data_IF_144626558018
#
_entry.id   IF_144626558018
#
_cell.length_a   1.000
_cell.length_b   1.000
_cell.length_c   1.000
_cell.angle_alpha   90.00
_cell.angle_beta   90.00
_cell.angle_gamma   90.00
#
_symmetry.space_group_name_H-M   'P 1'
#
loop_
_entity.id
_entity.type
_entity.pdbx_description
1 polymer ?
#
# COMPACT_ATOMS: atom_id res chain seq x y z
N UNK A 1 14.66 1.66 14.65
CA UNK A 1 14.26 1.25 13.55
C UNK A 1 12.85 2.18 13.69
N UNK A 2 12.08 2.81 12.84
CA UNK A 2 10.83 3.35 12.72
C UNK A 2 10.43 3.44 11.19
N UNK A 3 8.94 2.56 11.32
CA UNK A 3 8.24 2.35 9.99
C UNK A 3 6.89 3.19 9.74
N UNK A 4 6.55 3.47 8.81
CA UNK A 4 5.36 4.36 8.88
C UNK A 4 4.98 3.45 7.36
N UNK A 5 3.24 3.02 7.94
CA UNK A 5 2.98 2.27 6.80
C UNK A 5 1.07 2.82 6.83
N UNK A 6 1.12 2.96 5.04
CA UNK A 6 -0.71 2.85 4.93
C UNK A 6 -0.90 1.89 3.82
N UNK A 7 -2.08 1.66 3.88
CA UNK A 7 -2.54 1.22 2.33
C UNK A 7 -4.47 2.23 2.31
N UNK A 8 -4.35 3.31 2.97
CA UNK A 8 -5.18 4.52 3.08
C UNK A 8 -5.25 5.62 2.61
N UNK A 9 -3.86 6.27 2.18
CA UNK A 9 -3.52 7.54 2.19
C UNK A 9 -2.06 7.02 1.26
N UNK A 10 -1.88 8.61 0.16
CA UNK A 10 -1.07 8.00 -0.56
C UNK A 10 0.62 8.07 -0.03
N UNK A 11 1.51 7.90 -0.34
CA UNK A 11 2.49 7.52 0.03
C UNK A 11 3.75 9.06 0.48
N UNK A 12 2.81 10.27 -0.09
CA UNK A 12 3.14 11.61 -0.21
C UNK A 12 3.01 12.29 1.05
N UNK A 13 1.75 12.07 1.52
CA UNK A 13 1.19 12.32 2.78
C UNK A 13 2.24 11.77 3.85
N UNK A 14 1.90 9.93 3.30
CA UNK A 14 2.62 9.36 4.50
C UNK A 14 4.19 9.78 4.70
N UNK A 15 4.75 10.54 4.11
CA UNK A 15 5.98 10.49 4.00
C UNK A 15 5.99 11.75 4.61
N UNK A 16 5.31 12.62 4.63
CA UNK A 16 5.21 14.31 5.21
C UNK A 16 4.93 13.76 6.51
N UNK A 17 3.96 13.02 7.03
CA UNK A 17 3.37 12.42 8.36
C UNK A 17 5.08 11.84 9.59
N UNK A 18 5.23 10.70 8.35
CA UNK A 18 6.83 10.69 8.52
C UNK A 18 7.69 11.34 9.07
N UNK A 19 8.65 12.64 8.38
CA UNK A 19 9.32 13.26 8.36
C UNK A 19 9.01 13.84 10.06
N UNK A 20 7.70 14.35 10.00
CA UNK A 20 6.87 15.22 11.32
C UNK A 20 7.12 14.68 11.99
N UNK A 21 6.66 12.76 12.61
CA UNK A 21 6.56 12.61 13.62
C UNK A 21 7.85 11.95 13.94
N UNK A 22 9.05 11.94 13.10
CA UNK A 22 10.77 10.95 13.46
C UNK A 22 11.21 11.83 15.09
N UNK A 23 10.91 12.75 15.08
CA UNK A 23 11.07 13.50 16.06
C UNK A 23 10.91 12.92 17.64
N UNK A 24 9.50 12.44 17.67
CA UNK A 24 8.95 12.12 18.41
C UNK A 24 9.50 10.35 18.95
N UNK A 25 9.82 9.30 17.62
CA UNK A 25 9.76 8.16 18.18
C UNK A 25 11.84 8.08 18.52
N UNK A 26 12.47 9.12 18.02
CA UNK A 26 13.78 9.61 18.58
C UNK A 26 14.16 9.83 19.76
N UNK A 27 13.19 10.69 20.65
CA UNK A 27 12.83 10.39 22.17
C UNK A 27 13.27 8.71 22.30
N UNK A 28 12.79 8.14 22.31
CA UNK A 28 13.14 6.75 22.44
C UNK A 28 14.43 5.96 22.72
N UNK A 29 15.14 6.80 21.85
CA UNK A 29 16.28 6.27 21.37
C UNK A 29 17.12 6.20 22.58
N UNK A 30 18.02 5.56 23.21
CA UNK A 30 18.62 5.42 24.31
C UNK A 30 17.90 4.83 25.46
N UNK A 31 17.14 4.55 25.75
CA UNK A 31 15.88 4.14 26.88
C UNK A 31 16.27 2.96 26.92
N UNK A 32 17.11 2.06 28.10
CA UNK A 32 16.97 0.78 28.36
C UNK A 32 15.91 0.11 27.88
N UNK A 33 16.68 -1.17 26.91
CA UNK A 33 15.53 -2.65 26.86
C UNK A 33 14.84 -2.73 27.55
N UNK A 34 14.89 -3.21 29.14
CA UNK A 34 14.16 -3.53 30.10
C UNK A 34 12.89 -2.34 30.08
N UNK A 35 13.54 -1.10 30.48
CA UNK A 35 12.52 0.10 30.78
C UNK A 35 11.53 -0.23 29.47
N UNK A 36 11.56 0.04 28.39
CA UNK A 36 10.78 0.06 27.42
C UNK A 36 9.75 -1.23 27.16
N UNK A 37 10.34 -2.64 27.65
CA UNK A 37 9.80 -3.72 27.83
C UNK A 37 8.49 -3.63 28.97
N UNK A 38 8.84 -3.15 30.27
CA UNK A 38 8.21 -2.63 31.40
C UNK A 38 7.23 -1.99 30.86
N UNK A 39 7.31 -0.70 30.01
CA UNK A 39 6.19 0.35 29.99
C UNK A 39 5.58 0.74 28.30
N UNK A 40 5.98 -0.55 27.76
CA UNK A 40 5.45 -0.62 26.43
C UNK A 40 4.26 0.08 25.64
N UNK A 41 3.06 -0.76 26.77
CA UNK A 41 1.95 -0.07 26.48
C UNK A 41 1.42 1.38 26.51
N UNK A 42 2.53 1.92 27.57
CA UNK A 42 2.35 3.18 28.18
C UNK A 42 3.08 4.40 26.72
N UNK A 43 3.98 3.84 26.47
CA UNK A 43 4.86 4.49 25.31
C UNK A 43 4.27 3.89 24.15
N UNK A 44 3.48 3.21 23.82
CA UNK A 44 2.67 3.41 22.35
C UNK A 44 1.68 3.97 22.63
N UNK A 45 0.85 3.87 24.07
CA UNK A 45 -0.51 5.61 23.93
C UNK A 45 -0.01 6.65 24.14
N UNK A 46 1.11 7.13 24.74
CA UNK A 46 1.75 8.13 24.42
C UNK A 46 1.66 8.96 23.22
N UNK A 47 2.63 7.82 22.25
CA UNK A 47 3.13 8.49 20.79
C UNK A 47 1.42 8.21 19.73
N UNK A 48 0.56 7.53 20.50
CA UNK A 48 -0.49 7.55 19.63
C UNK A 48 -1.47 8.74 20.00
N UNK A 49 -1.78 9.13 20.85
CA UNK A 49 -2.14 10.28 21.20
C UNK A 49 -1.70 11.86 20.78
N UNK A 50 -0.28 11.80 20.66
CA UNK A 50 0.01 12.96 20.08
C UNK A 50 -0.16 12.37 18.52
N UNK A 51 0.25 11.41 17.88
CA UNK A 51 -0.41 11.28 16.90
C UNK A 51 -1.74 11.34 16.05
N UNK A 52 -2.33 11.14 17.18
CA UNK A 52 -4.13 11.79 17.00
C UNK A 52 -4.49 12.80 17.42
N UNK A 53 -3.41 14.02 17.67
CA UNK A 53 -3.66 15.06 17.17
C UNK A 53 -3.36 16.12 15.98
N UNK A 54 -2.55 15.40 15.48
CA UNK A 54 -2.04 15.47 14.00
C UNK A 54 -2.84 16.18 13.44
N UNK A 55 -3.02 17.02 12.36
CA UNK A 55 -3.94 17.33 11.40
C UNK A 55 -4.81 16.88 10.53
N UNK A 56 -3.67 16.02 10.15
CA UNK A 56 -3.54 15.18 8.54
C UNK A 56 -4.22 13.78 9.17
N UNK A 57 -3.93 13.48 10.66
CA UNK A 57 -4.78 12.49 11.28
C UNK A 57 -6.52 12.13 11.32
N UNK A 58 -6.33 13.94 11.90
CA UNK A 58 -7.90 14.42 12.33
C UNK A 58 -8.82 14.54 10.68
N UNK A 59 -8.25 15.27 9.65
CA UNK A 59 -9.19 15.90 9.05
C UNK A 59 -9.32 14.57 7.47
N UNK A 60 -8.36 14.00 7.71
CA UNK A 60 -8.61 12.49 7.14
C UNK A 60 -9.22 11.14 7.77
N UNK A 61 -9.69 11.40 9.12
CA UNK A 61 -10.51 10.45 9.69
C UNK A 61 -9.69 9.48 10.17
N UNK A 62 -8.27 9.32 10.21
CA UNK A 62 -7.07 8.17 9.89
C UNK A 62 -7.23 7.24 11.18
N UNK A 63 -6.98 6.29 11.72
CA UNK A 63 -6.89 5.22 12.53
C UNK A 63 -5.18 4.45 12.74
N UNK A 64 -4.71 5.14 13.24
CA UNK A 64 -3.44 4.92 13.41
C UNK A 64 -3.16 3.63 14.62
N UNK A 65 -1.90 2.55 14.17
CA UNK A 65 -1.77 1.71 15.48
C UNK A 65 -0.37 1.65 15.31
N UNK A 66 0.45 1.84 16.65
CA UNK A 66 1.87 1.65 17.13
C UNK A 66 1.92 0.36 17.93
N UNK A 67 3.19 -0.14 17.00
CA UNK A 67 3.47 -1.27 17.84
C UNK A 67 5.32 -1.18 18.16
N UNK A 68 5.38 -0.99 19.29
CA UNK A 68 7.14 -1.13 19.66
C UNK A 68 7.77 -2.56 19.88
N UNK A 69 8.38 -2.80 19.16
CA UNK A 69 9.57 -3.92 19.51
C UNK A 69 10.70 -3.41 19.93
N UNK A 70 10.66 -3.96 21.23
CA UNK A 70 12.29 -4.03 22.41
C UNK A 70 13.51 -4.45 21.55
N UNK A 71 14.27 -4.34 21.63
CA UNK A 71 15.13 -4.67 20.85
C UNK A 71 16.37 -4.30 21.13
N UNK A 72 17.68 -5.05 21.02
CA UNK A 72 18.67 -4.34 20.64
C UNK A 72 19.02 -3.07 19.43
N UNK A 73 17.78 -2.99 18.78
CA UNK A 73 17.47 -2.13 17.70
C UNK A 73 16.02 -2.03 17.59
N UNK A 74 15.46 -0.93 18.73
CA UNK A 74 14.21 -0.59 18.93
C UNK A 74 13.66 -0.27 17.46
N UNK A 75 12.47 -1.35 17.50
CA UNK A 75 11.24 -0.76 16.48
C UNK A 75 10.48 0.12 16.36
N UNK A 76 9.57 0.89 16.07
CA UNK A 76 8.58 1.23 16.34
C UNK A 76 7.82 1.29 14.77
N UNK A 77 6.60 0.72 14.54
CA UNK A 77 5.67 -0.08 13.69
C UNK A 77 4.52 1.03 13.78
N UNK A 78 4.30 2.00 13.01
CA UNK A 78 3.02 2.52 12.60
C UNK A 78 2.29 2.12 11.73
N UNK A 79 0.92 1.90 11.69
CA UNK A 79 0.00 1.31 10.66
C UNK A 79 -0.86 2.27 10.68
N UNK A 80 -1.40 3.17 9.58
CA UNK A 80 -2.07 3.81 9.78
C UNK A 80 -3.36 3.73 8.62
N UNK A 81 -4.50 3.36 8.86
CA UNK A 81 -5.38 3.01 8.23
C UNK A 81 -7.03 4.38 8.24
N UNK A 82 -8.20 3.92 7.03
CA UNK A 82 -9.40 4.24 7.34
C UNK A 82 -10.00 3.45 6.90
N UNK A 83 -11.37 3.72 7.50
CA UNK A 83 -12.57 2.61 7.56
C UNK A 83 -12.96 3.01 6.47
N UNK A 84 -12.96 4.54 5.82
CA UNK A 84 -13.67 4.76 4.67
C UNK A 84 -13.43 5.04 3.78
N UNK A 85 -12.32 4.87 3.52
CA UNK A 85 -11.68 4.93 2.04
C UNK A 85 -10.08 4.42 1.94
N UNK A 86 -9.67 4.47 0.98
CA UNK A 86 -8.72 3.74 0.10
C UNK A 86 -8.29 4.89 -1.07
N UNK A 87 -6.73 5.17 -0.63
CA UNK A 87 -6.42 6.43 -1.87
C UNK A 87 -5.22 6.07 -2.26
N UNK A 88 -4.42 5.66 -3.22
CA UNK A 88 -2.74 5.24 -3.34
C UNK A 88 -2.53 6.00 -4.78
N UNK A 89 -1.50 5.88 -4.97
CA UNK A 89 -1.02 6.51 -5.99
C UNK A 89 0.53 5.17 -6.10
N UNK A 90 0.87 4.79 -7.20
CA UNK A 90 1.63 4.05 -7.56
C UNK A 90 2.96 4.25 -9.03
N UNK A 91 3.60 4.52 -8.99
CA UNK A 91 4.60 4.83 -10.18
C UNK A 91 5.11 3.09 -10.41
N UNK A 92 4.92 2.69 -11.67
CA UNK A 92 5.28 1.74 -12.41
C UNK A 92 6.68 1.42 -13.35
N UNK A 93 7.57 1.19 -13.41
CA UNK A 93 9.17 1.05 -14.27
C UNK A 93 9.21 -0.53 -15.05
N UNK A 94 8.83 -0.58 -15.48
CA UNK A 94 8.85 -2.18 -16.14
C UNK A 94 9.79 -2.41 -16.55
N UNK A 95 11.22 -3.42 -15.89
CA UNK A 95 12.42 -3.83 -16.88
C UNK A 95 12.00 -5.57 -17.68
N UNK A 96 12.88 -5.15 -18.51
CA UNK A 96 12.41 -6.24 -19.89
C UNK A 96 10.77 -6.48 -20.75
N UNK A 97 10.38 -5.17 -20.68
CA UNK A 97 8.84 -5.18 -21.75
C UNK A 97 9.41 -3.94 -22.67
N UNK A 98 9.11 -4.28 -23.67
CA UNK A 98 9.40 -3.17 -24.55
C UNK A 98 9.03 -2.27 -25.28
N UNK A 99 7.64 -2.46 -24.35
CA UNK A 99 6.19 -1.33 -24.92
C UNK A 99 5.78 -1.33 -23.58
N UNK A 100 4.94 -0.09 -22.98
CA UNK A 100 4.36 0.19 -21.89
C UNK A 100 5.22 0.27 -20.87
N UNK A 101 6.11 0.24 -20.55
CA UNK A 101 7.40 0.16 -19.57
C UNK A 101 7.64 1.22 -18.04
N UNK A 102 7.05 2.00 -18.80
CA UNK A 102 6.71 3.57 -17.55
C UNK A 102 5.08 3.82 -17.50
N UNK A 103 4.41 3.93 -16.14
CA UNK A 103 3.24 4.23 -16.08
C UNK A 103 3.33 4.34 -14.93
N UNK A 104 2.08 5.03 -14.34
CA UNK A 104 1.59 5.90 -13.38
C UNK A 104 -0.10 5.59 -13.00
N UNK A 105 -0.39 4.60 -11.68
CA UNK A 105 -1.58 4.50 -11.25
C UNK A 105 -2.12 5.29 -10.02
N UNK A 106 -3.49 5.60 -10.11
CA UNK A 106 -3.82 6.35 -8.64
C UNK A 106 -5.37 4.95 -8.94
N UNK A 107 -5.65 5.05 -7.50
CA UNK A 107 -6.94 4.68 -7.06
C UNK A 107 -7.43 5.16 -6.13
N UNK A 108 -8.70 5.52 -5.95
CA UNK A 108 -9.71 6.18 -5.25
C UNK A 108 -10.57 5.09 -4.90
N UNK A 109 -10.47 4.45 -3.42
CA UNK A 109 -11.85 3.68 -3.16
C UNK A 109 -12.46 3.88 -2.09
N UNK A 110 -13.85 3.72 -1.89
CA UNK A 110 -14.93 3.95 -0.78
C UNK A 110 -15.06 2.27 -0.17
N UNK A 111 -15.08 2.23 1.18
CA UNK A 111 -15.58 1.34 2.00
C UNK A 111 -17.31 1.63 2.18
N UNK A 112 -17.66 0.19 1.67
CA UNK A 112 -18.82 0.19 1.84
C UNK A 112 -19.31 -1.04 2.73
N UNK A 113 -18.63 -1.69 3.51
CA UNK A 113 -18.37 -2.50 4.39
C UNK A 113 -17.05 -2.52 4.61
N UNK A 114 -17.31 -3.46 5.86
CA UNK A 114 -15.32 -3.68 7.00
C UNK A 114 -14.79 -4.25 5.59
N UNK A 115 -15.48 -5.14 4.56
CA UNK A 115 -15.07 -6.36 3.68
C UNK A 115 -15.12 -5.91 2.26
N UNK A 116 -15.83 -4.61 2.12
CA UNK A 116 -16.19 -4.07 0.61
C UNK A 116 -16.01 -3.13 0.06
N UNK A 117 -15.15 -2.75 -0.73
CA UNK A 117 -14.79 -1.93 -1.58
C UNK A 117 -15.41 -0.98 -3.16
N UNK A 118 -15.76 -0.45 -2.82
CA UNK A 118 -15.80 -0.17 -4.20
C UNK A 118 -14.72 1.18 -4.79
N UNK A 119 -14.39 1.44 -5.63
CA UNK A 119 -13.31 1.51 -6.60
C UNK A 119 -13.47 2.73 -7.68
N UNK A 120 -12.74 3.53 -7.86
CA UNK A 120 -12.06 4.15 -9.43
C UNK A 120 -10.82 4.13 -9.40
N UNK A 121 -10.34 3.67 -10.57
CA UNK A 121 -8.82 4.03 -11.09
C UNK A 121 -8.41 4.82 -12.40
N UNK A 122 -7.37 5.33 -12.86
CA UNK A 122 -6.70 6.16 -13.43
C UNK A 122 -5.62 5.69 -13.75
N UNK A 123 -5.01 5.04 -14.62
CA UNK A 123 -3.97 4.86 -15.13
C UNK A 123 -3.26 5.61 -16.40
N UNK A 124 -2.00 6.34 -16.45
CA UNK A 124 -1.30 7.03 -17.12
C UNK A 124 -0.04 5.92 -17.87
N UNK A 125 -0.12 5.75 -19.01
CA UNK A 125 1.22 5.68 -19.55
C UNK A 125 1.85 6.18 -20.04
N UNK A 126 3.40 5.92 -19.78
CA UNK A 126 4.05 7.78 -19.92
C UNK A 126 4.83 7.72 -21.13
N UNK A 127 5.00 6.47 -21.60
CA UNK A 127 5.50 6.02 -22.98
C UNK A 127 4.73 6.96 -24.23
N UNK A 128 3.45 6.84 -24.09
CA UNK A 128 2.67 7.42 -25.05
C UNK A 128 1.66 8.34 -25.14
N UNK A 129 1.95 8.58 -23.42
CA UNK A 129 0.84 9.26 -22.83
C UNK A 129 -0.91 9.25 -23.09
N UNK A 130 -0.62 7.73 -22.60
CA UNK A 130 -2.43 7.05 -22.84
C UNK A 130 -2.80 6.71 -21.92
N UNK A 131 -4.07 7.23 -21.53
CA UNK A 131 -4.70 7.22 -19.79
C UNK A 131 -5.98 5.81 -20.37
N UNK A 132 -6.17 5.64 -19.26
CA UNK A 132 -6.94 3.93 -18.79
C UNK A 132 -7.86 4.46 -17.63
N UNK A 133 -8.79 4.38 -17.70
CA UNK A 133 -10.11 4.44 -16.57
C UNK A 133 -10.40 3.44 -16.40
N UNK A 134 -10.82 2.79 -15.00
CA UNK A 134 -11.95 1.69 -14.59
C UNK A 134 -12.67 2.08 -12.93
N UNK A 135 -13.13 1.34 -12.91
CA UNK A 135 -14.35 1.63 -12.16
C UNK A 135 -14.42 -0.64 -11.53
N UNK A 136 -14.91 -0.60 -9.90
CA UNK A 136 -14.30 -1.52 -9.90
C UNK A 136 -14.95 -2.14 -8.64
N UNK A 137 -14.86 -3.24 -7.68
CA UNK A 137 -15.58 -4.03 -6.89
C UNK A 137 -14.07 -4.78 -6.16
N UNK A 138 -13.74 -5.00 -4.76
CA UNK A 138 -12.95 -5.65 -4.09
C UNK A 138 -13.89 -6.22 -2.90
N UNK A 139 -13.46 -7.56 -2.93
CA UNK A 139 -14.04 -8.04 -1.22
C UNK A 139 -12.89 -8.47 -0.81
N UNK A 140 -12.49 -7.91 0.52
CA UNK A 140 -11.65 -8.78 1.54
C UNK A 140 -11.72 -9.83 2.18
N UNK A 141 -10.78 -10.65 2.32
CA UNK A 141 -10.89 -11.78 3.69
C UNK A 141 -9.76 -12.46 4.24
N UNK A 142 -9.48 -11.74 5.33
CA UNK A 142 -7.93 -12.03 6.12
C UNK A 142 -6.80 -11.38 5.51
N UNK A 143 -5.67 -12.32 4.78
CA UNK A 143 -4.79 -11.69 4.44
C UNK A 143 -4.98 -11.60 2.46
N UNK A 144 -6.20 -12.17 1.86
CA UNK A 144 -6.37 -11.67 0.68
C UNK A 144 -7.74 -10.83 0.30
N UNK A 145 -7.69 -10.44 -1.22
CA UNK A 145 -8.92 -9.35 -1.92
C UNK A 145 -9.07 -10.51 -3.17
N UNK A 146 -10.18 -9.80 -3.60
CA UNK A 146 -10.85 -10.62 -4.96
C UNK A 146 -11.20 -9.57 -5.56
N UNK A 147 -11.02 -8.88 -6.61
CA UNK A 147 -10.87 -7.69 -7.35
C UNK A 147 -11.86 -7.71 -8.62
N UNK A 148 -13.04 -7.05 -9.24
CA UNK A 148 -13.40 -7.08 -10.38
C UNK A 148 -12.83 -5.60 -10.57
N UNK A 149 -12.39 -4.98 -11.66
CA UNK A 149 -12.52 -4.05 -12.78
C UNK A 149 -13.22 -4.21 -14.02
N UNK A 150 -14.04 -2.87 -14.34
CA UNK A 150 -14.20 -3.09 -15.56
C UNK A 150 -13.70 -1.62 -16.05
N UNK A 151 -12.93 -1.93 -17.51
CA UNK A 151 -12.52 -0.84 -18.24
C UNK A 151 -12.68 0.21 -18.68
N UNK A 152 -12.85 1.50 -19.17
CA UNK A 152 -13.71 2.93 -19.32
C UNK A 152 -13.03 3.62 -20.47
N UNK A 153 -13.18 3.34 -21.65
CA UNK A 153 -14.43 3.09 -22.59
C UNK A 153 -14.33 1.70 -23.03
N UNK A 154 -13.16 0.98 -22.79
CA UNK A 154 -13.34 -0.37 -23.85
C UNK A 154 -14.00 -1.62 -23.47
N UNK A 155 -14.44 -1.23 -21.64
CA UNK A 155 -15.52 -2.61 -21.73
C UNK A 155 -14.97 -3.41 -21.29
N UNK A 156 -14.14 -3.63 -21.21
CA UNK A 156 -12.91 -5.14 -20.47
C UNK A 156 -13.16 -5.54 -19.28
N UNK A 157 -13.37 -6.58 -18.79
CA UNK A 157 -13.34 -6.77 -17.49
C UNK A 157 -11.85 -7.23 -17.31
N UNK A 158 -11.53 -7.08 -15.61
CA UNK A 158 -10.20 -7.81 -14.99
C UNK A 158 -10.65 -8.13 -13.66
N UNK A 159 -10.05 -9.51 -13.55
CA UNK A 159 -9.96 -10.21 -12.43
C UNK A 159 -8.69 -10.19 -11.57
N UNK A 160 -8.90 -9.94 -10.42
CA UNK A 160 -7.73 -10.05 -9.39
C UNK A 160 -7.60 -10.75 -8.39
N UNK A 161 -7.13 -11.44 -8.24
CA UNK A 161 -6.46 -12.49 -6.76
C UNK A 161 -5.46 -11.90 -6.28
N UNK A 162 -6.01 -10.97 -5.50
CA UNK A 162 -4.26 -11.28 -4.25
C UNK A 162 -4.44 -11.52 -3.10
N UNK A 163 -3.17 -11.93 -2.49
CA UNK A 163 -2.83 -13.03 -0.81
C UNK A 163 -1.71 -11.83 -0.83
N UNK A 164 -1.47 -11.62 0.46
CA UNK A 164 -0.25 -11.43 1.54
C UNK A 164 0.17 -12.46 2.18
N UNK A 165 0.97 -13.27 2.00
CA UNK A 165 2.20 -13.85 3.19
C UNK A 165 2.54 -13.46 3.44
N UNK A 166 2.89 -12.40 3.47
CA UNK A 166 3.92 -11.68 4.70
C UNK A 166 3.56 -9.97 4.71
N UNK A 167 3.84 -9.39 6.01
CA UNK A 167 4.07 -7.85 5.22
C UNK A 167 5.11 -7.49 4.12
N UNK A 168 6.07 -8.23 3.88
CA UNK A 168 6.99 -8.22 2.59
C UNK A 168 6.59 -8.69 1.36
N UNK A 169 5.94 -10.01 1.96
CA UNK A 169 5.68 -10.88 0.21
C UNK A 169 4.38 -10.66 -0.29
N UNK A 170 3.76 -10.20 -1.21
CA UNK A 170 2.48 -10.70 -2.00
C UNK A 170 2.14 -11.18 -3.18
N UNK A 171 1.57 -12.03 -2.98
CA UNK A 171 0.71 -13.01 -4.76
C UNK A 171 -0.23 -12.14 -5.44
N UNK A 172 0.12 -12.45 -6.71
CA UNK A 172 -1.10 -11.45 -7.57
C UNK A 172 -1.14 -12.33 -9.04
N UNK A 173 -2.57 -12.88 -8.79
CA UNK A 173 -2.87 -13.27 -10.16
C UNK A 173 -4.23 -12.39 -10.56
N UNK A 174 -4.11 -12.16 -11.89
CA UNK A 174 -4.98 -11.15 -12.86
C UNK A 174 -5.34 -11.58 -14.14
N UNK A 175 -6.44 -11.69 -14.04
CA UNK A 175 -7.25 -11.93 -15.94
C UNK A 175 -8.12 -11.13 -16.62
N UNK A 176 -7.07 -10.84 -17.43
CA UNK A 176 -7.83 -9.76 -18.96
C UNK A 176 -8.52 -10.96 -19.48
N UNK A 177 -9.95 -10.29 -19.71
CA UNK A 177 -11.15 -10.90 -20.44
C UNK A 177 -10.96 -10.13 -22.25
N UNK A 178 -9.95 -9.27 -21.97
CA UNK A 178 -9.94 -8.53 -23.41
C UNK A 178 -9.45 -9.11 -24.44
N UNK A 179 -7.79 -9.21 -23.81
CA UNK A 179 -6.54 -10.40 -24.08
C UNK A 179 -7.02 -11.68 -24.16
N UNK A 180 -7.78 -12.13 -22.81
CA UNK A 180 -7.90 -13.42 -22.07
C UNK A 180 -6.73 -14.21 -22.08
N UNK A 181 -5.72 -13.19 -21.27
CA UNK A 181 -4.19 -13.31 -20.61
C UNK A 181 -4.63 -13.17 -19.31
N UNK A 182 -3.37 -14.12 -18.80
CA UNK A 182 -3.39 -14.16 -17.30
C UNK A 182 -2.18 -13.91 -17.01
N UNK A 183 -1.96 -12.88 -15.71
CA UNK A 183 -0.74 -12.69 -15.08
C UNK A 183 -0.31 -13.28 -13.63
N UNK A 184 0.35 -13.74 -13.62
CA UNK A 184 1.02 -13.62 -12.08
C UNK A 184 1.73 -13.03 -11.94
N UNK A 185 1.67 -12.49 -10.62
CA UNK A 185 3.42 -11.78 -9.79
C UNK A 185 3.56 -12.35 -8.24
N UNK A 186 4.54 -11.94 -8.40
CA UNK A 186 5.22 -12.48 -7.40
C UNK A 186 5.93 -10.93 -6.09
N UNK A 187 5.67 -9.73 -5.68
CA UNK A 187 6.15 -8.53 -4.79
C UNK A 187 6.49 -8.87 -3.49
N UNK A 188 7.87 -8.02 -3.94
CA UNK A 188 8.80 -7.65 -2.98
C UNK A 188 8.83 -6.59 -2.14
N UNK A 189 8.39 -6.61 -1.25
CA UNK A 189 8.56 -4.84 -0.51
C UNK A 189 10.06 -4.74 -0.13
N UNK A 190 11.15 -3.67 -0.97
CA UNK A 190 12.14 -3.73 -0.46
C UNK A 190 12.50 -2.90 0.62
N UNK A 191 11.82 -1.77 0.40
CA UNK A 191 11.38 -0.66 1.55
C UNK A 191 10.10 0.01 1.79
N UNK A 192 10.01 0.90 2.66
CA UNK A 192 8.22 1.44 2.76
C UNK A 192 7.95 1.99 1.56
N UNK A 193 8.71 2.65 0.86
CA UNK A 193 8.12 3.46 -0.52
C UNK A 193 8.49 2.59 -1.92
N UNK A 194 9.31 1.63 -1.74
CA UNK A 194 9.77 0.81 -2.99
C UNK A 194 9.38 -1.01 -3.29
N UNK A 195 9.06 -1.47 -3.99
CA UNK A 195 8.46 -2.78 -3.73
C UNK A 195 9.56 -3.09 -5.22
N UNK A 196 9.58 -4.55 -5.85
CA UNK A 196 9.46 -4.95 -6.84
C UNK A 196 8.60 -6.18 -6.92
N UNK A 197 8.16 -6.03 -8.39
CA UNK A 197 7.31 -7.35 -8.46
C UNK A 197 7.58 -8.19 -9.65
N UNK A 198 7.96 -9.64 -10.00
CA UNK A 198 8.40 -10.29 -10.89
C UNK A 198 7.19 -10.53 -11.55
N UNK A 199 6.29 -10.29 -12.43
CA UNK A 199 5.48 -10.95 -13.45
C UNK A 199 5.71 -11.72 -14.26
N UNK A 200 4.68 -12.92 -14.19
CA UNK A 200 4.60 -13.77 -15.82
C UNK A 200 3.06 -13.52 -16.33
N UNK A 201 3.62 -13.17 -17.93
CA UNK A 201 1.91 -12.79 -18.49
C UNK A 201 1.95 -13.95 -19.76
N UNK A 202 2.20 -15.11 -19.47
CA UNK A 202 2.05 -16.40 -20.72
C UNK A 202 3.33 -15.93 -21.73
N UNK A 203 3.91 -15.33 -21.94
CA UNK A 203 4.47 -15.18 -22.74
C UNK A 203 5.64 -14.21 -22.64
N UNK A 204 5.79 -13.02 -22.02
CA UNK A 204 6.27 -11.97 -21.62
C UNK A 204 6.73 -12.37 -19.84
N UNK A 205 8.00 -12.15 -19.54
CA UNK A 205 9.00 -11.83 -17.93
C UNK A 205 9.02 -10.46 -18.03
N UNK A 206 8.46 -9.76 -16.97
CA UNK A 206 9.41 -8.87 -16.63
C UNK A 206 9.44 -8.25 -14.95
N UNK A 207 10.26 -7.53 -14.53
CA UNK A 207 10.65 -6.98 -13.36
C UNK A 207 9.94 -5.36 -13.42
N UNK A 208 8.99 -5.64 -12.65
CA UNK A 208 8.35 -4.30 -12.35
C UNK A 208 8.86 -3.48 -11.02
N UNK A 209 9.56 -2.56 -10.70
CA UNK A 209 9.52 -1.87 -9.85
C UNK A 209 8.26 -0.44 -9.54
N UNK A 210 8.04 -0.32 -8.11
CA UNK A 210 6.64 0.06 -7.64
C UNK A 210 7.50 1.04 -6.39
N UNK A 211 6.94 2.59 -6.83
CA UNK A 211 6.98 3.82 -6.23
C UNK A 211 6.20 4.06 -5.81
#
# INVERSE_FOLDING_TARGET
>A
RYELRSEAIPNVLLMKLKYKYAGECDKLRGLPVAYVQRHRQELEQQLLEKLMTEPEVKNYQLRPEIKITPGADLGVNIMIESDDYKIWFEGYGDIGRDKENLSGKAHLGKMISPHDEIFGEAEVILNNVQWRFGTGYTHYWGKSGWSYVRRIPIGDNNYRLEYSLSPKWRLRVEHFSGDNRNEFAVRYRIHEFLSAEYVYGGKEFYLRLIG
#
